data_IF_823189863004
#
_entry.id   IF_823189863004
#
_cell.length_a   1.000
_cell.length_b   1.000
_cell.length_c   1.000
_cell.angle_alpha   90.00
_cell.angle_beta   90.00
_cell.angle_gamma   90.00
#
_symmetry.space_group_name_H-M   'P 1'
#
loop_
_entity.id
_entity.type
_entity.pdbx_description
1 polymer ?
#
# COMPACT_ATOMS: atom_id res chain seq x y z
N UNK A 1 -8.13 30.81 -6.93
CA UNK A 1 -7.79 29.59 -7.55
C UNK A 1 -6.64 28.74 -6.54
N UNK A 2 -7.16 27.64 -6.07
CA UNK A 2 -6.89 26.97 -4.88
C UNK A 2 -5.98 25.64 -5.50
N UNK A 3 -4.38 25.89 -5.93
CA UNK A 3 -4.43 24.87 -6.80
C UNK A 3 -3.85 24.00 -5.23
N UNK A 4 -4.70 23.03 -4.39
CA UNK A 4 -4.34 21.98 -3.35
C UNK A 4 -3.44 20.82 -4.37
N UNK A 5 -2.02 21.01 -4.48
CA UNK A 5 -1.25 19.66 -5.00
C UNK A 5 -1.72 19.00 -4.53
N UNK A 6 -2.93 17.74 -5.06
CA UNK A 6 -2.85 16.47 -5.04
C UNK A 6 -1.60 15.65 -5.78
N UNK A 7 -1.12 14.81 -4.91
CA UNK A 7 0.12 14.57 -5.68
C UNK A 7 -0.25 12.81 -6.08
N UNK A 8 0.20 12.28 -7.29
CA UNK A 8 -0.42 11.63 -8.19
C UNK A 8 -0.68 10.48 -7.70
N UNK A 9 -1.39 9.79 -7.32
CA UNK A 9 -1.68 8.26 -7.10
C UNK A 9 -0.57 7.41 -7.95
N UNK A 10 0.54 6.89 -6.68
CA UNK A 10 1.30 5.62 -7.56
C UNK A 10 2.44 6.48 -8.00
N UNK A 11 3.06 7.85 -7.22
CA UNK A 11 4.00 8.50 -7.13
C UNK A 11 4.98 7.55 -5.93
N UNK A 12 4.66 7.18 -5.21
CA UNK A 12 5.44 6.07 -4.54
C UNK A 12 5.07 4.61 -4.20
N UNK A 13 6.55 3.48 -4.90
CA UNK A 13 5.84 2.22 -4.97
C UNK A 13 6.07 1.69 -3.83
N UNK A 14 6.35 2.27 -2.86
CA UNK A 14 6.96 1.49 -1.33
C UNK A 14 6.17 2.47 -0.55
N UNK A 15 5.70 1.35 0.47
CA UNK A 15 4.48 1.66 1.59
C UNK A 15 5.47 1.55 2.96
N UNK A 16 5.28 1.78 4.03
CA UNK A 16 5.62 1.41 5.25
C UNK A 16 4.34 1.55 6.39
N UNK A 17 4.06 0.33 6.66
CA UNK A 17 3.43 -0.52 7.81
C UNK A 17 3.81 -0.90 8.53
N UNK A 18 3.01 -0.89 9.82
CA UNK A 18 3.46 -1.48 11.13
C UNK A 18 2.29 -2.66 11.42
N UNK A 19 2.45 -3.35 12.40
CA UNK A 19 1.76 -4.52 12.73
C UNK A 19 0.46 -4.06 12.93
N UNK A 20 0.14 -3.23 13.33
CA UNK A 20 -1.00 -2.59 13.65
C UNK A 20 -1.95 -2.64 12.65
N UNK A 21 -1.07 -2.10 11.36
CA UNK A 21 -1.55 -2.17 9.71
C UNK A 21 -2.24 -3.17 9.58
N UNK A 22 -1.66 -4.26 9.99
CA UNK A 22 -2.74 -5.81 10.31
C UNK A 22 -3.99 -5.99 9.99
N UNK A 23 -4.44 -6.81 9.26
CA UNK A 23 -4.22 -7.11 8.16
C UNK A 23 -3.98 -6.36 7.21
N UNK A 24 -2.60 -6.51 6.17
CA UNK A 24 -1.93 -5.27 5.06
C UNK A 24 -3.22 -5.93 4.10
N UNK A 25 -4.01 -4.81 3.56
CA UNK A 25 -4.78 -4.45 2.23
C UNK A 25 -4.75 -3.64 1.77
N UNK A 26 -3.93 -4.01 0.06
CA UNK A 26 -4.09 -3.21 -0.96
C UNK A 26 -5.20 -3.44 -2.33
N UNK A 27 -5.77 -1.88 -1.87
CA UNK A 27 -5.21 -0.49 -1.88
C UNK A 27 -5.92 -0.41 0.16
N UNK A 28 -4.86 0.30 0.39
CA UNK A 28 -5.49 1.12 1.36
C UNK A 28 -6.25 1.71 1.68
N UNK A 29 -7.62 1.93 3.13
CA UNK A 29 -8.59 2.62 3.01
C UNK A 29 -8.57 3.78 2.70
N UNK A 30 -7.69 4.44 3.39
CA UNK A 30 -6.95 5.91 3.02
C UNK A 30 -6.28 6.43 1.74
N UNK A 31 -6.13 5.62 1.04
CA UNK A 31 -5.99 5.63 -0.41
C UNK A 31 -6.93 5.87 -1.63
N UNK A 32 -7.22 6.65 -2.40
CA UNK A 32 -8.18 7.40 -3.08
C UNK A 32 -8.42 6.61 -4.18
N UNK A 33 -9.30 5.59 -4.22
CA UNK A 33 -9.58 4.68 -5.22
C UNK A 33 -9.74 4.78 -6.33
N UNK A 34 -8.42 5.22 -7.03
CA UNK A 34 -8.57 5.37 -8.59
C UNK A 34 -7.99 3.71 -9.53
N UNK A 35 -9.32 3.69 -9.20
CA UNK A 35 -9.49 1.83 -10.52
C UNK A 35 -8.37 1.32 -10.84
N UNK A 36 -7.39 0.18 -10.38
CA UNK A 36 -6.25 -0.58 -10.84
C UNK A 36 -6.77 -1.81 -10.15
N UNK A 37 -7.13 -2.63 -9.20
CA UNK A 37 -7.53 -4.09 -8.90
C UNK A 37 -8.64 -3.76 -7.74
N UNK A 38 -9.01 -5.27 -7.75
CA UNK A 38 -9.83 -5.53 -6.15
C UNK A 38 -8.88 -5.58 -4.86
N UNK A 39 -9.74 -5.22 -3.65
CA UNK A 39 -9.23 -5.46 -2.51
C UNK A 39 -8.38 -6.74 -2.34
N UNK A 40 -6.98 -6.69 -2.34
CA UNK A 40 -6.19 -7.96 -1.87
C UNK A 40 -5.55 -8.05 -0.45
N UNK A 41 -5.92 -9.24 0.12
CA UNK A 41 -4.67 -8.95 1.68
C UNK A 41 -3.37 -9.68 0.65
N UNK A 42 -2.46 -9.13 1.94
CA UNK A 42 -1.01 -9.33 1.72
C UNK A 42 -0.63 -9.61 2.93
N UNK A 43 -0.10 -11.01 2.85
CA UNK A 43 0.43 -11.60 4.33
C UNK A 43 1.79 -11.00 4.46
N UNK A 44 2.14 -9.75 4.64
CA UNK A 44 3.28 -9.46 4.94
C UNK A 44 4.09 -9.59 6.50
N UNK A 45 3.10 -10.24 7.41
CA UNK A 45 3.51 -10.93 8.84
C UNK A 45 4.15 -12.41 8.33
N UNK A 46 3.83 -13.21 7.70
CA UNK A 46 4.25 -14.40 6.77
C UNK A 46 6.02 -13.92 6.03
N UNK A 47 6.16 -13.05 5.85
CA UNK A 47 7.51 -12.47 5.26
C UNK A 47 8.36 -12.06 6.41
N UNK A 48 9.47 -13.34 6.40
CA UNK A 48 10.96 -13.07 6.99
C UNK A 48 11.44 -11.91 6.62
N UNK A 49 11.64 -11.39 5.55
CA UNK A 49 12.24 -9.45 5.56
C UNK A 49 11.27 -8.50 5.92
N UNK A 50 9.81 -8.99 6.06
CA UNK A 50 8.96 -7.79 6.30
C UNK A 50 8.91 -7.41 5.10
N UNK A 51 8.85 -7.40 3.61
CA UNK A 51 8.89 -6.82 2.32
C UNK A 51 7.79 -7.48 2.02
N UNK A 52 6.76 -7.52 1.60
CA UNK A 52 5.51 -7.39 0.45
C UNK A 52 5.32 -6.76 -0.94
N UNK A 53 5.59 -7.51 -1.91
CA UNK A 53 5.05 -6.47 -3.07
C UNK A 53 3.72 -6.49 -3.83
N UNK A 54 3.23 -6.14 -3.82
CA UNK A 54 1.85 -6.52 -4.61
C UNK A 54 1.24 -6.57 -5.85
N UNK A 55 0.84 -8.04 -6.23
CA UNK A 55 1.16 -8.43 -7.56
C UNK A 55 0.18 -7.61 -8.68
N UNK A 56 -0.94 -6.97 -8.32
CA UNK A 56 -1.36 -6.41 -9.21
C UNK A 56 -1.14 -4.54 -9.22
N UNK A 57 -0.95 -4.16 -8.72
CA UNK A 57 -0.31 -2.66 -8.59
C UNK A 57 1.50 -2.23 -8.61
N UNK A 58 2.06 -3.27 -8.16
CA UNK A 58 3.64 -3.48 -7.58
C UNK A 58 4.23 -2.64 -6.92
N UNK A 59 2.87 -2.01 -5.59
CA UNK A 59 3.17 -1.56 -4.51
C UNK A 59 3.94 -2.19 -3.82
N UNK A 60 5.57 -2.20 -3.29
CA UNK A 60 6.39 -2.68 -2.02
C UNK A 60 5.41 -2.02 -1.07
N UNK A 61 5.53 -2.86 0.33
CA UNK A 61 4.73 -3.00 1.66
C UNK A 61 6.40 -3.11 2.62
N UNK A 62 6.82 -2.59 3.16
CA UNK A 62 7.61 -2.44 4.22
C UNK A 62 7.37 -2.53 5.31
N UNK A 63 7.62 -3.79 6.07
CA UNK A 63 6.88 -4.10 7.83
C UNK A 63 8.27 -3.32 8.66
N UNK A 64 7.38 -1.93 9.05
CA UNK A 64 8.47 -1.32 10.13
C UNK A 64 8.25 -1.96 11.45
N UNK A 65 8.20 -2.80 12.15
CA UNK A 65 7.50 -3.20 13.69
C UNK A 65 8.96 -3.81 14.44
#
# INVERSE_FOLDING_TARGET
>A
MSQTATAPANAQKRYTVHRRDLPLSCPMPEMALWNSHPRVYLPIEDEPNGEVTCPYCGAVYTLID
#
